data_IF_051148680374
#
_entry.id   IF_051148680374
#
_cell.length_a   1.000
_cell.length_b   1.000
_cell.length_c   1.000
_cell.angle_alpha   90.00
_cell.angle_beta   90.00
_cell.angle_gamma   90.00
#
_symmetry.space_group_name_H-M   'P 1'
#
loop_
_entity.id
_entity.type
_entity.pdbx_description
1 polymer ?
#
# COMPACT_ATOMS: atom_id res chain seq x y z
N UNK A 1 17.23 21.29 46.59
CA UNK A 1 17.67 20.17 45.21
C UNK A 1 17.28 19.16 44.97
N UNK A 2 16.24 18.97 45.61
CA UNK A 2 15.02 17.53 45.95
C UNK A 2 14.36 17.87 45.10
N UNK A 3 13.19 18.48 44.84
CA UNK A 3 11.69 18.43 43.83
C UNK A 3 12.21 18.29 42.28
N UNK A 4 13.35 18.54 42.37
CA UNK A 4 13.76 18.46 40.31
C UNK A 4 13.08 16.64 40.21
N UNK A 5 14.47 16.55 41.14
CA UNK A 5 14.81 14.84 40.99
C UNK A 5 13.19 13.91 41.43
N UNK A 6 12.93 14.06 42.33
CA UNK A 6 11.66 13.31 42.32
C UNK A 6 10.75 13.89 40.89
N UNK A 7 9.92 14.69 40.68
CA UNK A 7 9.34 15.17 39.31
C UNK A 7 10.02 14.47 38.05
N UNK A 8 11.51 14.06 38.09
CA UNK A 8 12.23 13.43 37.07
C UNK A 8 11.87 12.02 36.95
N UNK A 9 12.05 11.30 38.53
CA UNK A 9 11.73 9.89 38.63
C UNK A 9 10.61 9.82 38.67
N UNK A 10 9.53 10.37 38.91
CA UNK A 10 7.61 10.37 38.54
C UNK A 10 7.59 10.31 36.76
N UNK A 11 7.75 11.21 36.37
CA UNK A 11 7.62 11.03 34.63
C UNK A 11 8.50 9.95 33.72
N UNK A 12 9.94 9.25 34.61
CA UNK A 12 10.67 8.07 34.13
C UNK A 12 10.08 7.52 34.45
N UNK A 13 9.09 6.47 35.08
CA UNK A 13 8.54 5.58 35.82
C UNK A 13 6.73 5.67 35.32
N UNK A 14 6.43 6.72 34.91
CA UNK A 14 4.96 6.71 34.08
C UNK A 14 5.75 6.68 32.56
N UNK A 15 6.69 7.18 32.23
CA UNK A 15 6.94 6.42 30.63
C UNK A 15 7.69 5.12 30.95
N UNK A 16 8.09 4.57 31.65
CA UNK A 16 8.14 3.13 31.75
C UNK A 16 7.32 1.81 32.03
N UNK A 17 6.17 2.54 32.55
CA UNK A 17 4.98 1.82 33.00
C UNK A 17 4.11 2.39 31.66
N UNK A 18 3.89 3.30 30.55
CA UNK A 18 3.58 3.48 29.48
C UNK A 18 4.17 2.65 28.53
N UNK A 19 5.31 2.49 28.58
CA UNK A 19 5.91 1.39 27.63
C UNK A 19 5.82 -0.27 27.66
N UNK A 20 5.99 -0.61 29.42
CA UNK A 20 5.18 -1.95 29.26
C UNK A 20 4.23 -2.46 29.30
N UNK A 21 2.65 -1.43 29.50
CA UNK A 21 1.67 -1.84 29.18
C UNK A 21 1.33 -1.69 27.86
N UNK A 22 2.00 -0.91 27.05
CA UNK A 22 2.20 -0.36 25.69
C UNK A 22 2.81 -1.77 24.96
N UNK A 23 4.21 -2.45 24.91
CA UNK A 23 4.40 -4.28 24.56
C UNK A 23 3.68 -5.01 25.50
N UNK A 24 2.88 -5.16 26.51
CA UNK A 24 1.68 -6.09 26.77
C UNK A 24 0.66 -5.79 26.09
N UNK A 25 -0.07 -5.00 25.54
CA UNK A 25 -0.91 -4.78 24.96
C UNK A 25 -0.56 -5.19 23.37
N UNK A 26 0.09 -5.21 23.02
CA UNK A 26 0.66 -5.40 21.93
C UNK A 26 0.99 -6.96 21.59
N UNK A 27 1.39 -7.63 22.66
CA UNK A 27 2.00 -9.41 22.58
C UNK A 27 0.71 -9.88 23.11
N UNK A 28 -0.45 -9.53 23.70
CA UNK A 28 -1.61 -10.14 24.32
C UNK A 28 -2.82 -9.80 22.82
N UNK A 29 -2.36 -9.26 22.31
CA UNK A 29 -3.22 -8.78 20.99
C UNK A 29 -4.72 -8.31 21.60
N UNK A 30 -4.66 -7.65 22.44
CA UNK A 30 -5.82 -7.31 22.77
C UNK A 30 -6.27 -5.66 22.60
N UNK A 31 -4.82 -4.99 21.55
CA UNK A 31 -5.12 -3.84 20.82
C UNK A 31 -6.28 -4.35 19.89
N UNK A 32 -6.09 -5.88 19.28
CA UNK A 32 -6.29 -6.57 17.47
C UNK A 32 -8.26 -6.34 18.27
N UNK A 33 -8.42 -7.05 19.52
CA UNK A 33 -10.06 -7.30 20.07
C UNK A 33 -10.56 -5.95 20.32
N UNK A 34 -9.48 -5.36 21.13
CA UNK A 34 -10.48 -4.08 21.25
C UNK A 34 -11.15 -2.87 20.02
N UNK A 35 -9.65 -2.81 19.49
CA UNK A 35 -10.01 -1.67 18.28
C UNK A 35 -9.58 -2.55 16.90
N UNK A 36 -10.63 -3.40 16.00
CA UNK A 36 -10.11 -3.56 14.82
C UNK A 36 -9.50 -2.60 14.05
N UNK A 37 -8.97 -3.15 13.10
CA UNK A 37 -8.28 -2.24 11.66
C UNK A 37 -7.80 -1.12 12.56
N UNK A 38 -7.21 -1.11 13.74
CA UNK A 38 -6.01 0.28 14.59
C UNK A 38 -4.94 0.27 13.27
N UNK A 39 -4.16 -1.07 12.66
CA UNK A 39 -3.32 -0.87 11.60
C UNK A 39 -3.60 0.10 10.60
N UNK A 40 -5.08 -0.08 9.43
CA UNK A 40 -5.50 0.21 8.64
C UNK A 40 -4.86 2.00 9.04
N UNK A 41 -5.36 2.37 10.49
CA UNK A 41 -5.30 3.47 10.57
C UNK A 41 -3.86 4.51 11.21
N UNK A 42 -3.20 3.43 11.78
CA UNK A 42 -1.87 3.73 11.49
C UNK A 42 -1.13 3.97 10.00
N UNK A 43 -1.16 2.72 9.52
CA UNK A 43 -0.86 2.68 7.47
C UNK A 43 -1.18 4.05 6.99
N UNK A 44 -2.56 4.78 7.71
CA UNK A 44 -3.14 6.28 6.89
C UNK A 44 -1.99 7.38 7.72
N UNK A 45 -1.68 7.43 8.54
CA UNK A 45 -0.95 8.20 9.27
C UNK A 45 0.48 8.65 9.32
N UNK A 46 1.18 6.78 8.58
CA UNK A 46 2.23 6.98 8.48
C UNK A 46 2.83 6.84 6.67
N UNK A 47 1.79 7.18 6.09
CA UNK A 47 1.69 7.12 4.55
C UNK A 47 1.57 5.46 3.95
N UNK A 48 1.47 4.71 4.67
CA UNK A 48 1.47 3.29 4.39
C UNK A 48 0.39 2.83 3.81
N UNK A 49 -0.22 3.25 2.44
CA UNK A 49 -1.55 3.29 2.07
C UNK A 49 -1.69 3.29 0.78
N UNK A 50 -2.08 1.97 -0.35
CA UNK A 50 -2.35 1.81 -1.43
C UNK A 50 -1.91 2.80 -2.04
N UNK A 51 -2.87 3.84 -1.88
CA UNK A 51 -2.84 5.84 -2.64
C UNK A 51 -1.70 5.93 -2.45
N UNK A 52 -1.02 6.44 -1.37
CA UNK A 52 0.45 7.23 -1.12
C UNK A 52 1.54 6.17 -2.32
N UNK A 53 1.56 5.10 -2.01
CA UNK A 53 2.10 4.24 -3.16
C UNK A 53 1.94 4.49 -4.44
N UNK A 54 0.82 4.44 -5.46
CA UNK A 54 -0.03 5.09 -6.61
C UNK A 54 0.91 6.60 -6.48
N UNK A 55 0.25 7.62 -5.53
CA UNK A 55 1.11 8.86 -5.94
C UNK A 55 2.60 9.62 -5.97
N UNK A 56 3.37 8.23 -5.35
CA UNK A 56 4.68 8.32 -5.42
C UNK A 56 5.07 7.75 -6.48
N UNK A 57 4.52 6.79 -7.33
CA UNK A 57 4.74 6.71 -8.71
C UNK A 57 4.31 7.91 -9.56
N UNK A 58 3.01 7.87 -9.24
CA UNK A 58 3.08 8.96 -10.20
C UNK A 58 3.44 10.59 -10.51
N UNK A 59 4.08 11.13 -9.39
CA UNK A 59 4.91 12.00 -8.92
C UNK A 59 6.30 11.80 -9.77
N UNK A 60 6.73 10.53 -9.60
CA UNK A 60 7.96 10.01 -10.45
C UNK A 60 8.13 9.92 -11.95
N UNK A 61 6.86 9.75 -12.28
CA UNK A 61 6.66 9.75 -13.45
C UNK A 61 6.81 11.57 -13.95
N UNK A 62 6.16 12.35 -13.41
CA UNK A 62 5.77 13.52 -13.56
C UNK A 62 7.07 14.28 -13.19
N UNK A 63 7.66 13.99 -12.46
CA UNK A 63 9.21 14.70 -12.73
C UNK A 63 10.35 13.88 -13.96
N UNK A 64 9.68 13.36 -14.66
CA UNK A 64 10.86 12.59 -15.55
C UNK A 64 11.69 11.55 -15.25
N UNK A 65 11.16 10.88 -13.65
CA UNK A 65 11.98 10.24 -13.45
C UNK A 65 12.21 8.85 -13.48
N UNK A 66 12.48 8.21 -14.68
CA UNK A 66 11.92 6.80 -15.23
C UNK A 66 12.29 5.77 -14.37
N UNK A 67 13.91 6.06 -13.54
CA UNK A 67 14.23 5.05 -12.83
C UNK A 67 13.43 5.18 -11.37
N UNK A 68 13.27 6.00 -10.40
CA UNK A 68 12.63 6.60 -9.84
C UNK A 68 11.60 5.56 -9.91
N UNK A 69 10.45 5.81 -11.30
CA UNK A 69 8.99 5.15 -11.45
C UNK A 69 9.21 3.61 -11.45
N UNK A 70 9.84 3.36 -12.03
CA UNK A 70 10.32 1.55 -12.47
C UNK A 70 10.78 1.02 -10.79
N UNK A 71 11.36 1.73 -10.28
CA UNK A 71 11.61 1.40 -8.53
C UNK A 71 10.56 1.12 -7.59
N UNK A 72 9.36 2.13 -8.22
CA UNK A 72 8.33 2.02 -7.09
C UNK A 72 7.86 0.60 -7.93
N UNK A 73 7.41 -0.65 -8.66
CA UNK A 73 7.72 -1.26 -8.86
C UNK A 73 8.13 -2.50 -8.53
N UNK A 74 7.24 -3.59 -7.78
CA UNK A 74 8.28 -4.62 -6.71
C UNK A 74 7.22 -5.70 -7.65
N UNK A 75 8.68 -6.20 -8.65
CA UNK A 75 8.62 -7.69 -8.68
C UNK A 75 8.52 -8.55 -8.49
N UNK A 76 8.04 -9.04 -7.70
CA UNK A 76 8.05 -10.03 -6.86
C UNK A 76 8.75 -12.03 -7.39
N UNK A 77 9.55 -12.85 -6.97
CA UNK A 77 10.03 -13.46 -7.09
C UNK A 77 10.67 -13.41 -8.85
N UNK A 78 10.61 -14.61 -9.86
CA UNK A 78 11.22 -14.50 -11.04
C UNK A 78 9.81 -13.97 -11.57
N UNK A 79 9.70 -12.25 -11.99
CA UNK A 79 8.23 -11.97 -12.91
C UNK A 79 8.50 -12.38 -14.20
N UNK A 80 7.42 -13.08 -15.09
CA UNK A 80 7.18 -13.04 -16.02
C UNK A 80 8.12 -12.18 -17.09
N UNK A 81 8.25 -12.70 -18.40
CA UNK A 81 8.75 -11.55 -19.53
C UNK A 81 7.87 -10.73 -19.68
N UNK A 82 6.57 -10.78 -20.09
CA UNK A 82 5.07 -9.94 -20.19
C UNK A 82 5.16 -8.93 -18.99
N UNK A 83 5.33 -9.37 -17.68
CA UNK A 83 4.72 -8.42 -16.44
C UNK A 83 6.39 -7.14 -16.77
N UNK A 84 7.59 -7.90 -16.74
CA UNK A 84 8.83 -7.57 -17.03
C UNK A 84 8.73 -6.53 -18.22
N UNK A 85 7.88 -6.42 -19.45
CA UNK A 85 7.69 -6.21 -20.60
C UNK A 85 6.86 -4.73 -20.14
N UNK A 86 5.75 -5.26 -19.48
CA UNK A 86 4.59 -4.25 -19.21
C UNK A 86 5.18 -3.28 -18.40
N UNK A 87 6.32 -3.17 -17.47
CA UNK A 87 6.45 -2.20 -15.96
C UNK A 87 7.24 -1.64 -17.18
N UNK A 88 8.17 -1.65 -18.32
CA UNK A 88 9.07 -0.68 -19.05
C UNK A 88 8.21 0.14 -19.95
N UNK A 89 6.94 -0.88 -20.89
CA UNK A 89 6.61 0.03 -21.72
C UNK A 89 5.27 1.12 -21.14
N UNK A 90 4.95 0.46 -20.05
CA UNK A 90 3.77 1.62 -19.24
C UNK A 90 4.11 2.73 -18.84
N UNK A 91 5.62 2.36 -18.38
CA UNK A 91 6.24 3.21 -17.51
C UNK A 91 7.11 4.55 -18.66
N UNK A 92 7.17 4.03 -19.67
CA UNK A 92 7.55 4.56 -21.04
C UNK A 92 6.58 5.51 -21.60
N UNK A 93 5.07 4.71 -21.59
CA UNK A 93 3.91 5.50 -22.36
C UNK A 93 3.59 6.40 -21.20
N UNK A 94 3.59 6.62 -20.04
CA UNK A 94 3.07 7.25 -18.81
C UNK A 94 4.18 9.01 -18.53
N UNK A 95 5.47 8.08 -18.96
CA UNK A 95 6.63 9.41 -19.15
C UNK A 95 6.53 10.54 -20.23
N UNK A 96 5.58 9.58 -21.46
CA UNK A 96 5.61 10.68 -22.26
C UNK A 96 4.48 11.68 -22.22
N UNK A 97 3.67 11.48 -21.79
CA UNK A 97 2.42 12.36 -21.45
C UNK A 97 2.28 13.05 -19.73
N UNK A 98 2.22 14.21 -20.31
CA UNK A 98 1.98 15.34 -19.52
C UNK A 98 0.93 15.03 -18.24
N UNK A 99 0.71 14.90 -17.22
CA UNK A 99 -0.03 14.50 -16.15
C UNK A 99 -0.11 15.66 -15.01
N UNK A 100 -1.09 16.76 -15.36
CA UNK A 100 -1.85 17.48 -14.46
C UNK A 100 -2.91 16.97 -13.50
N UNK A 101 -3.52 15.88 -13.04
CA UNK A 101 -4.21 15.70 -12.25
C UNK A 101 -4.57 13.85 -12.44
N UNK A 102 -4.86 13.46 -11.57
CA UNK A 102 -5.46 12.14 -11.43
C UNK A 102 -6.97 12.00 -10.48
N UNK A 103 -7.76 11.16 -10.60
CA UNK A 103 -8.77 10.93 -10.26
C UNK A 103 -8.70 9.19 -9.64
N UNK A 104 -8.97 8.26 -8.19
CA UNK A 104 -9.22 7.34 -8.20
C UNK A 104 -10.62 7.19 -8.06
N UNK A 105 -10.81 6.34 -9.21
CA UNK A 105 -12.42 6.24 -9.35
C UNK A 105 -12.80 5.25 -8.58
N UNK A 106 -12.25 4.30 -8.34
CA UNK A 106 -12.35 2.72 -7.50
C UNK A 106 -11.30 2.03 -6.77
N UNK A 107 -11.60 1.97 -5.62
CA UNK A 107 -10.62 1.00 -5.09
C UNK A 107 -11.34 -0.34 -4.72
N UNK A 108 -11.22 -1.68 -5.42
CA UNK A 108 -11.26 -3.25 -5.04
C UNK A 108 -10.27 -3.47 -3.98
N UNK A 109 -10.75 -4.27 -3.25
CA UNK A 109 -9.99 -4.43 -2.19
C UNK A 109 -10.35 -6.07 -1.88
N UNK A 110 -8.98 -6.69 -2.26
CA UNK A 110 -9.08 -8.38 -2.01
C UNK A 110 -7.89 -9.27 -1.11
N UNK A 111 -8.68 -9.97 -0.63
CA UNK A 111 -8.15 -11.13 0.13
C UNK A 111 -6.97 -11.72 -0.84
N UNK A 112 -5.53 -11.97 -0.22
CA UNK A 112 -4.68 -12.66 -0.89
C UNK A 112 -4.15 -13.96 -0.32
N UNK A 113 -4.95 -14.60 0.96
CA UNK A 113 -4.83 -15.93 1.30
C UNK A 113 -5.71 -16.66 0.64
N UNK A 114 -5.31 -18.03 0.83
CA UNK A 114 -5.99 -18.92 0.71
C UNK A 114 -6.61 -19.59 -0.22
N UNK A 115 -7.77 -18.69 -0.59
CA UNK A 115 -8.82 -18.39 -1.88
C UNK A 115 -8.68 -16.90 -1.96
N UNK A 116 -8.22 -16.63 -2.87
CA UNK A 116 -8.23 -14.80 -3.09
C UNK A 116 -9.56 -14.47 -3.71
N UNK A 117 -10.23 -13.02 -3.24
CA UNK A 117 -11.48 -12.76 -3.29
C UNK A 117 -11.62 -10.86 -2.89
N UNK A 118 -12.61 -10.83 -3.64
CA UNK A 118 -13.00 -9.38 -3.50
C UNK A 118 -13.25 -9.49 -1.42
N UNK A 119 -13.30 -8.32 -1.35
CA UNK A 119 -13.32 -8.66 0.26
C UNK A 119 -13.85 -6.49 0.35
N UNK A 120 -15.02 -6.71 1.19
CA UNK A 120 -15.90 -5.35 1.37
C UNK A 120 -14.80 -4.37 2.00
N UNK A 121 -14.02 -4.80 3.12
CA UNK A 121 -13.02 -4.05 3.85
C UNK A 121 -11.72 -4.03 3.46
N UNK A 122 -11.31 -2.49 3.61
CA UNK A 122 -9.60 -2.68 3.68
C UNK A 122 -8.98 -3.60 4.86
N UNK A 123 -9.32 -4.00 6.08
CA UNK A 123 -9.08 -4.44 7.13
C UNK A 123 -8.13 -5.77 6.44
N UNK A 124 -8.95 -6.34 5.65
CA UNK A 124 -8.98 -8.21 5.41
C UNK A 124 -7.98 -7.87 4.18
N UNK A 125 -7.34 -7.02 3.50
CA UNK A 125 -7.17 -6.77 1.71
C UNK A 125 -5.65 -6.90 2.13
N UNK A 126 -5.20 -8.05 1.16
CA UNK A 126 -3.64 -7.93 0.98
C UNK A 126 -3.79 -7.71 -0.39
N UNK A 127 -4.52 -7.03 -1.42
CA UNK A 127 -4.25 -6.08 -2.32
C UNK A 127 -5.37 -5.30 -2.67
N UNK A 128 -4.95 -4.13 -3.07
CA UNK A 128 -6.06 -3.27 -3.35
C UNK A 128 -5.70 -2.66 -5.20
N UNK A 129 -6.88 -3.23 -5.78
CA UNK A 129 -6.93 -2.92 -7.30
C UNK A 129 -7.43 -1.32 -7.69
N UNK A 130 -6.66 -0.30 -7.90
CA UNK A 130 -6.79 1.07 -7.98
C UNK A 130 -7.22 1.39 -9.62
N UNK A 131 -8.91 1.86 -10.12
CA UNK A 131 -8.86 2.17 -11.13
C UNK A 131 -8.62 3.73 -10.78
N UNK A 132 -8.12 4.77 -11.73
CA UNK A 132 -7.47 5.58 -12.20
C UNK A 132 -7.85 6.19 -13.38
N UNK A 133 -8.40 7.39 -13.32
CA UNK A 133 -8.46 8.37 -14.44
C UNK A 133 -7.44 9.59 -14.65
N UNK A 134 -6.10 9.59 -15.53
CA UNK A 134 -5.52 10.26 -15.51
C UNK A 134 -6.03 11.65 -16.80
N UNK A 135 -5.52 12.45 -15.96
CA UNK A 135 -5.83 14.10 -16.65
C UNK A 135 -4.15 14.26 -17.45
N UNK A 136 -4.43 14.84 -18.69
CA UNK A 136 -3.76 14.96 -19.49
C UNK A 136 -3.63 16.41 -20.13
N UNK A 137 -2.49 17.12 -20.27
CA UNK A 137 -2.28 18.48 -20.51
C UNK A 137 -3.19 18.65 -21.92
N UNK A 138 -2.62 17.86 -22.58
CA UNK A 138 -2.65 17.91 -24.46
C UNK A 138 -3.64 17.01 -24.86
N UNK A 139 -3.58 15.52 -24.21
CA UNK A 139 -4.32 14.67 -24.51
C UNK A 139 -5.55 13.84 -24.01
N UNK A 140 -6.07 13.62 -24.74
CA UNK A 140 -7.48 12.49 -23.90
C UNK A 140 -6.87 12.10 -22.47
N UNK A 141 -8.13 12.16 -21.69
CA UNK A 141 -8.00 11.38 -20.34
C UNK A 141 -7.77 10.00 -20.79
N UNK A 142 -6.87 9.70 -19.88
CA UNK A 142 -6.34 8.11 -19.82
C UNK A 142 -6.89 7.21 -18.86
N UNK A 143 -7.10 5.64 -18.99
CA UNK A 143 -7.82 5.25 -17.50
C UNK A 143 -6.84 4.05 -17.47
N UNK A 144 -6.41 4.08 -16.51
CA UNK A 144 -5.76 2.74 -15.98
C UNK A 144 -6.19 1.81 -14.82
N UNK A 145 -5.79 0.48 -14.65
CA UNK A 145 -5.81 -0.09 -12.89
C UNK A 145 -4.07 -0.41 -12.75
N UNK A 146 -4.18 0.20 -11.57
CA UNK A 146 -3.12 -0.17 -10.73
C UNK A 146 -2.87 -0.95 -9.50
N UNK A 147 -2.32 -2.61 -9.78
CA UNK A 147 -2.58 -3.18 -8.58
C UNK A 147 -1.12 -3.03 -7.64
N UNK A 148 -1.63 -2.38 -5.90
CA UNK A 148 -1.07 -2.54 -4.79
C UNK A 148 -1.06 -3.27 -3.86
N UNK A 149 0.20 -4.40 -3.55
CA UNK A 149 -0.17 -5.51 -3.04
C UNK A 149 0.64 -5.31 -1.54
N UNK A 150 0.69 -5.85 -0.25
CA UNK A 150 1.57 -6.28 0.64
C UNK A 150 2.41 -7.00 0.04
N UNK A 151 3.55 -6.39 0.37
CA UNK A 151 5.12 -6.66 -0.04
C UNK A 151 5.45 -8.24 0.41
N UNK A 152 4.66 -8.44 1.72
CA UNK A 152 4.75 -10.09 2.80
C UNK A 152 3.53 -10.56 2.51
N UNK A 153 2.76 -11.72 2.22
CA UNK A 153 1.94 -12.70 2.19
C UNK A 153 0.92 -11.63 3.71
N UNK A 154 -0.17 -11.28 3.29
CA UNK A 154 -1.23 -11.20 4.80
C UNK A 154 -2.53 -11.90 4.74
N UNK A 155 -2.23 -12.10 5.68
CA UNK A 155 -3.09 -13.23 6.65
C UNK A 155 -4.15 -12.51 7.31
N UNK A 156 -4.47 -11.60 7.92
CA UNK A 156 -5.35 -10.79 8.04
C UNK A 156 -5.16 -11.13 9.33
N UNK A 157 -6.89 -10.89 10.21
CA UNK A 157 -6.13 -11.38 11.47
C UNK A 157 -5.78 -12.59 12.04
N UNK A 158 -5.67 -14.02 11.83
CA UNK A 158 -4.70 -14.64 11.71
C UNK A 158 -3.45 -14.54 12.05
N UNK A 159 -2.59 -13.48 10.79
CA UNK A 159 -1.61 -13.19 11.08
C UNK A 159 -1.19 -11.90 11.85
N UNK A 160 -1.96 -12.12 12.90
CA UNK A 160 -1.76 -10.39 13.53
C UNK A 160 -1.94 -9.50 13.45
N UNK A 161 -2.53 -9.05 12.19
CA UNK A 161 -2.71 -7.58 11.64
C UNK A 161 -1.33 -6.72 11.61
N UNK A 162 -0.28 -7.11 10.79
CA UNK A 162 0.47 -6.33 11.08
C UNK A 162 0.60 -4.76 9.93
N UNK A 163 1.54 -3.95 10.20
CA UNK A 163 1.46 -3.27 9.77
C UNK A 163 1.92 -3.70 8.59
N UNK A 164 0.94 -3.03 7.50
CA UNK A 164 1.09 -3.45 5.73
C UNK A 164 2.47 -2.82 5.12
N UNK A 165 2.93 -3.25 4.33
CA UNK A 165 4.10 -2.41 3.39
C UNK A 165 3.51 -2.87 2.26
N UNK A 166 3.00 -1.85 1.53
CA UNK A 166 2.35 -1.60 0.22
C UNK A 166 3.07 -2.05 -1.03
N UNK A 167 3.09 -2.35 -1.99
CA UNK A 167 4.06 -1.89 -3.39
C UNK A 167 2.99 -2.08 -4.22
N UNK A 168 3.69 -1.18 -5.40
CA UNK A 168 2.94 -1.38 -6.96
C UNK A 168 3.26 -2.83 -7.20
N UNK A 169 2.78 -3.47 -7.96
CA UNK A 169 2.58 -5.30 -8.35
C UNK A 169 2.69 -4.71 -10.17
N UNK A 170 1.74 -4.31 -10.40
CA UNK A 170 1.16 -4.13 -11.74
C UNK A 170 0.39 -2.71 -12.17
N UNK A 171 0.74 -2.69 -13.29
CA UNK A 171 -0.20 -0.83 -13.93
C UNK A 171 -0.26 -1.61 -15.54
N UNK A 172 -1.37 -1.32 -15.64
CA UNK A 172 -1.82 -1.63 -16.82
C UNK A 172 -3.55 -0.60 -17.18
N UNK A 173 -3.21 -0.48 -18.71
CA UNK A 173 -4.33 0.48 -19.52
C UNK A 173 -5.86 -0.17 -19.16
N UNK A 174 -7.05 0.09 -18.96
CA UNK A 174 -8.27 -0.14 -18.99
C UNK A 174 -8.40 -1.11 -19.95
N UNK A 175 -8.99 -1.84 -19.62
CA UNK A 175 -9.70 -2.97 -20.50
C UNK A 175 -8.09 -4.26 -20.96
N UNK A 176 -7.14 -4.11 -19.73
CA UNK A 176 -6.26 -5.08 -20.14
C UNK A 176 -6.03 -6.05 -18.92
N UNK A 177 -6.15 -7.51 -18.94
CA UNK A 177 -5.69 -7.95 -18.06
C UNK A 177 -4.74 -7.75 -16.89
N UNK A 178 -5.01 -8.20 -15.79
CA UNK A 178 -3.43 -8.23 -14.54
C UNK A 178 -2.93 -9.15 -15.32
N UNK A 179 -1.46 -9.27 -14.75
CA UNK A 179 -0.32 -10.28 -15.66
C UNK A 179 0.45 -10.30 -13.97
N UNK A 180 0.09 -9.32 -12.67
CA UNK A 180 0.91 -9.73 -11.59
C UNK A 180 0.20 -10.75 -10.51
N UNK A 181 -1.45 -10.19 -10.98
CA UNK A 181 -2.31 -11.19 -9.52
C UNK A 181 -3.44 -11.32 -10.46
N UNK A 182 -3.48 -12.71 -11.04
CA UNK A 182 -4.41 -13.15 -11.65
C UNK A 182 -5.52 -13.84 -10.68
N UNK A 183 -6.88 -13.36 -10.50
CA UNK A 183 -7.85 -14.27 -10.06
C UNK A 183 -9.29 -14.12 -10.28
N UNK A 184 -10.37 -15.47 -10.28
CA UNK A 184 -9.41 -16.35 -10.42
C UNK A 184 -8.59 -16.85 -11.52
N UNK A 185 -8.12 -17.96 -11.60
CA UNK A 185 -6.70 -18.68 -12.50
C UNK A 185 -7.54 -19.12 -13.72
N UNK A 186 -7.66 -18.35 -14.69
CA UNK A 186 -8.50 -18.87 -16.10
C UNK A 186 -7.10 -19.53 -17.03
#
# INVERSE_FOLDING_TARGET
>A
MSRRLAAGLGIAAVALLAVVLGTAVYHTGLLHRVAPGWHVVLERVIGETPEHHLAAYLDAVNRRDKQAALDAWHLRGRPSPALEERRSSVTDGLLAEEITDYEIEQVEWWSTCCEPCPVELPTYAGLARLRVTLNCADAPTRRYTFDVATREPYWGPIGGDPIRRWVLIDAYPDGEEPLAFRWPVS
#
